data_IF_782267322614
#
_entry.id   IF_782267322614
#
_cell.length_a   1.000
_cell.length_b   1.000
_cell.length_c   1.000
_cell.angle_alpha   90.00
_cell.angle_beta   90.00
_cell.angle_gamma   90.00
#
_symmetry.space_group_name_H-M   'P 1'
#
loop_
_entity.id
_entity.type
_entity.pdbx_description
1 polymer ?
#
# COMPACT_ATOMS: atom_id res chain seq x y z
N UNK A 1 7.00 20.74 -2.22
CA UNK A 1 6.08 19.55 -2.78
C UNK A 1 5.14 20.25 -3.64
N UNK A 2 5.23 19.64 -5.43
CA UNK A 2 4.63 20.69 -6.29
C UNK A 2 2.92 19.37 -5.70
N UNK A 3 2.11 19.44 -6.79
CA UNK A 3 1.07 18.53 -6.52
C UNK A 3 1.64 16.92 -7.43
N UNK A 4 2.68 17.09 -7.98
CA UNK A 4 3.37 15.63 -8.52
C UNK A 4 3.92 15.17 -7.36
N UNK A 5 4.58 15.94 -7.08
CA UNK A 5 5.25 14.74 -5.54
C UNK A 5 4.48 14.65 -4.75
N UNK A 6 3.27 14.85 -4.44
CA UNK A 6 2.35 14.30 -4.18
C UNK A 6 1.75 12.80 -4.64
N UNK A 7 1.29 13.18 -6.02
CA UNK A 7 0.95 11.96 -6.94
C UNK A 7 1.84 11.06 -6.58
N UNK A 8 3.52 10.93 -6.93
CA UNK A 8 4.41 10.37 -6.57
C UNK A 8 4.29 9.34 -5.28
N UNK A 9 4.04 9.90 -4.06
CA UNK A 9 3.93 10.09 -2.86
C UNK A 9 3.06 8.70 -2.74
N UNK A 10 1.48 8.81 -2.95
CA UNK A 10 0.64 7.89 -2.90
C UNK A 10 0.60 6.76 -4.40
N UNK A 11 1.27 7.08 -4.98
CA UNK A 11 1.53 6.05 -6.34
C UNK A 11 2.98 5.10 -5.40
N UNK A 12 3.49 5.30 -4.42
CA UNK A 12 4.92 4.66 -3.99
C UNK A 12 4.18 4.11 -3.14
N UNK A 13 2.88 4.53 -1.98
CA UNK A 13 2.25 3.86 -1.42
C UNK A 13 1.44 2.63 -1.89
N UNK A 14 0.67 3.18 -2.84
CA UNK A 14 -0.05 2.10 -3.51
C UNK A 14 0.77 0.90 -4.04
N UNK A 15 2.26 1.04 -4.65
CA UNK A 15 3.00 -0.26 -4.79
C UNK A 15 3.55 -0.63 -3.48
N UNK A 16 3.65 0.08 -2.44
CA UNK A 16 4.03 -0.65 -0.80
C UNK A 16 2.60 -1.35 -0.68
N UNK A 17 1.49 -0.82 -0.61
CA UNK A 17 0.63 -1.94 -0.39
C UNK A 17 0.34 -3.23 -1.08
N UNK A 18 0.92 -2.97 -2.37
CA UNK A 18 0.56 -4.54 -3.64
C UNK A 18 1.92 -5.31 -2.78
N UNK A 19 3.02 -4.50 -2.38
CA UNK A 19 4.31 -5.70 -1.65
C UNK A 19 3.70 -5.83 -0.28
N UNK A 20 2.91 -5.77 0.32
CA UNK A 20 2.26 -5.99 1.59
C UNK A 20 1.46 -6.77 1.65
N UNK A 21 0.41 -7.04 0.45
CA UNK A 21 0.13 -7.77 0.28
C UNK A 21 0.60 -9.05 -0.15
N UNK A 22 1.49 -8.95 -1.33
CA UNK A 22 2.71 -10.00 -1.51
C UNK A 22 2.96 -10.92 -0.35
N UNK A 23 3.88 -9.76 0.65
CA UNK A 23 4.48 -10.19 1.89
C UNK A 23 3.75 -10.95 2.84
N UNK A 24 2.48 -10.54 2.79
CA UNK A 24 1.09 -11.03 3.97
C UNK A 24 0.92 -12.39 3.06
N UNK A 25 0.73 -12.82 1.83
CA UNK A 25 0.61 -13.89 0.99
C UNK A 25 1.70 -14.97 1.13
N UNK A 26 3.04 -14.45 0.60
CA UNK A 26 4.34 -15.29 0.78
C UNK A 26 4.52 -15.90 2.45
N UNK A 27 3.96 -15.22 3.16
CA UNK A 27 4.29 -15.81 4.55
C UNK A 27 3.21 -16.37 4.92
N UNK A 28 2.07 -16.67 4.05
CA UNK A 28 1.10 -17.66 4.37
C UNK A 28 0.83 -18.31 3.41
N UNK A 29 1.18 -19.75 3.33
CA UNK A 29 1.58 -20.84 2.53
C UNK A 29 0.37 -21.20 1.11
N UNK A 30 -0.54 -20.53 1.64
CA UNK A 30 -1.81 -20.56 0.31
C UNK A 30 -2.89 -19.87 0.54
N UNK A 31 -2.42 -18.16 1.00
CA UNK A 31 -3.18 -17.21 0.45
C UNK A 31 -2.99 -16.77 -0.67
N UNK A 32 -4.52 -15.87 -1.70
CA UNK A 32 -4.14 -15.47 -2.91
C UNK A 32 -4.89 -14.24 -2.41
N UNK A 33 -4.36 -13.31 -2.85
CA UNK A 33 -5.08 -12.12 -2.42
C UNK A 33 -4.61 -10.58 -3.63
N UNK A 34 -5.52 -9.93 -3.91
CA UNK A 34 -5.37 -8.73 -4.84
C UNK A 34 -5.68 -7.14 -4.18
N UNK A 35 -5.01 -6.47 -4.92
CA UNK A 35 -4.97 -4.83 -4.53
C UNK A 35 -5.54 -4.44 -5.44
N UNK A 36 -7.18 -3.60 -5.47
CA UNK A 36 -7.39 -2.51 -6.20
C UNK A 36 -8.12 -1.53 -5.27
N UNK A 37 -7.49 -0.35 -6.56
CA UNK A 37 -7.36 0.48 -6.26
C UNK A 37 -8.74 1.39 -6.26
N UNK A 38 -9.18 2.84 -5.41
CA UNK A 38 -10.09 3.22 -5.35
C UNK A 38 -10.49 4.20 -5.99
N UNK A 39 -11.55 4.16 -6.91
CA UNK A 39 -11.83 5.48 -8.03
C UNK A 39 -12.11 6.82 -7.06
N UNK A 40 -12.74 6.34 -6.28
CA UNK A 40 -12.98 7.64 -5.32
C UNK A 40 -12.29 8.66 -4.30
N UNK A 41 -10.85 8.11 -4.83
CA UNK A 41 -9.47 8.56 -4.24
C UNK A 41 -8.81 9.52 -5.39
N UNK A 42 -8.92 9.44 -6.64
CA UNK A 42 -8.44 10.18 -7.71
C UNK A 42 -8.07 11.10 -7.61
N UNK A 43 -7.31 11.69 -7.82
CA UNK A 43 -7.00 13.55 -8.21
C UNK A 43 -7.91 13.96 -8.34
N UNK A 44 -8.88 15.01 -7.91
CA UNK A 44 -9.76 16.15 -8.15
C UNK A 44 -11.02 15.20 -7.47
N UNK A 45 -11.15 14.17 -6.82
CA UNK A 45 -12.32 13.41 -5.78
C UNK A 45 -12.27 14.64 -4.97
N UNK A 46 -13.46 14.38 -4.09
CA UNK A 46 -13.67 15.25 -2.70
C UNK A 46 -13.27 14.96 -1.96
N UNK A 47 -13.21 13.56 -1.40
CA UNK A 47 -12.07 12.79 -0.52
C UNK A 47 -10.33 13.34 -0.78
N UNK A 48 -10.16 13.55 -2.02
CA UNK A 48 -8.78 13.59 -2.71
C UNK A 48 -7.91 15.06 -2.17
N UNK A 49 -9.31 15.78 -2.84
CA UNK A 49 -9.01 17.43 -2.81
C UNK A 49 -9.02 17.56 -0.98
N UNK A 50 -9.93 17.16 0.20
CA UNK A 50 -9.51 17.37 1.20
C UNK A 50 -8.21 16.87 1.87
N UNK A 51 -7.86 15.33 1.76
CA UNK A 51 -6.69 14.96 2.26
C UNK A 51 -5.62 15.67 1.78
N UNK A 52 -5.44 16.15 0.46
CA UNK A 52 -3.89 16.81 0.03
C UNK A 52 -4.64 18.49 0.71
N UNK A 53 -5.21 19.09 0.53
CA UNK A 53 -5.43 19.84 1.67
C UNK A 53 -5.02 19.80 3.19
N UNK A 54 -5.20 19.08 3.80
CA UNK A 54 -4.45 18.80 5.22
C UNK A 54 -3.25 18.34 5.19
N UNK A 55 -2.46 17.54 3.69
CA UNK A 55 -1.40 17.49 3.81
C UNK A 55 -0.32 18.16 3.61
N UNK A 56 -1.32 19.65 2.21
CA UNK A 56 -0.22 20.84 2.24
C UNK A 56 -0.49 21.62 3.88
N UNK A 57 -1.17 21.62 4.70
CA UNK A 57 -1.44 22.37 5.86
C UNK A 57 -0.54 21.60 7.05
N UNK A 58 -0.71 20.18 6.82
CA UNK A 58 0.49 19.24 7.83
C UNK A 58 1.94 20.15 8.53
N UNK A 59 2.39 19.65 9.25
CA UNK A 59 4.01 20.06 9.35
C UNK A 59 4.93 19.43 9.42
N UNK A 60 4.92 18.07 9.12
CA UNK A 60 5.62 17.16 8.58
C UNK A 60 5.74 16.36 7.30
N UNK A 61 4.34 16.90 6.80
CA UNK A 61 3.75 15.85 5.29
C UNK A 61 4.12 14.65 5.12
N UNK A 62 3.82 13.94 6.43
CA UNK A 62 4.87 12.26 6.37
C UNK A 62 3.52 11.81 6.03
N UNK A 63 2.94 10.88 5.25
CA UNK A 63 2.33 9.65 4.96
C UNK A 63 2.78 8.67 5.57
N UNK A 64 1.78 7.65 6.58
CA UNK A 64 1.75 5.84 6.98
C UNK A 64 0.85 5.70 6.13
N UNK A 65 1.10 4.41 6.06
CA UNK A 65 -0.13 3.32 5.18
C UNK A 65 -0.53 2.59 6.36
N UNK A 66 -1.89 2.27 6.53
CA UNK A 66 -2.80 1.72 7.82
C UNK A 66 -3.63 0.81 6.48
N UNK A 67 -4.12 0.75 7.79
CA UNK A 67 -5.45 -1.05 7.34
C UNK A 67 -6.68 -0.61 8.31
N UNK A 68 -7.68 -0.91 7.72
CA UNK A 68 -8.96 -1.30 8.32
C UNK A 68 -9.71 -2.32 7.91
N UNK A 69 -9.98 -2.66 8.70
CA UNK A 69 -10.91 -4.34 8.76
C UNK A 69 -12.45 -3.57 9.21
N UNK A 70 -13.31 -4.48 8.42
CA UNK A 70 -14.48 -3.63 8.72
C UNK A 70 -15.64 -5.17 7.91
N UNK A 71 -16.62 -4.94 8.25
CA UNK A 71 -17.93 -5.76 7.66
C UNK A 71 -17.87 -5.16 6.09
N UNK A 72 -17.91 -6.69 5.09
CA UNK A 72 -17.67 -5.69 3.78
C UNK A 72 -18.82 -5.34 3.42
N UNK A 73 -20.10 -5.13 3.57
CA UNK A 73 -20.96 -4.26 3.06
C UNK A 73 -20.42 -2.59 3.52
N UNK A 74 -19.91 -2.44 4.15
CA UNK A 74 -19.35 -1.13 4.79
C UNK A 74 -18.22 -0.61 3.46
N UNK A 75 -17.51 -1.75 2.89
CA UNK A 75 -16.34 -1.25 2.40
C UNK A 75 -16.67 -0.08 0.82
N UNK A 76 -17.35 -0.56 0.31
CA UNK A 76 -17.95 0.38 -0.62
C UNK A 76 -18.39 1.94 -0.23
N UNK A 77 -19.33 2.26 0.89
CA UNK A 77 -19.67 3.47 1.59
C UNK A 77 -18.49 4.13 2.03
N UNK A 78 -17.25 3.38 2.49
CA UNK A 78 -15.90 3.72 3.33
C UNK A 78 -15.09 4.21 2.16
N UNK A 79 -14.99 3.45 0.85
CA UNK A 79 -14.57 4.02 -0.23
C UNK A 79 -15.15 5.11 -0.92
N UNK A 80 -15.87 5.44 -0.87
CA UNK A 80 -16.51 6.37 -1.61
C UNK A 80 -17.25 7.59 -0.28
N UNK A 81 -16.85 7.68 0.81
CA UNK A 81 -17.51 8.57 1.86
C UNK A 81 -16.62 8.55 2.49
N UNK A 82 -15.37 7.86 2.97
CA UNK A 82 -14.79 7.74 3.96
C UNK A 82 -15.47 7.20 5.32
N UNK A 83 -14.63 7.39 6.28
CA UNK A 83 -15.20 6.71 7.74
C UNK A 83 -15.95 7.81 7.97
N UNK A 84 -17.19 7.30 9.01
CA UNK A 84 -18.42 7.99 9.51
C UNK A 84 -18.21 7.92 10.38
N UNK A 85 -17.68 9.10 10.91
CA UNK A 85 -17.83 9.88 12.14
C UNK A 85 -19.24 9.86 13.29
N UNK A 86 -20.02 9.13 12.59
CA UNK A 86 -21.17 8.94 13.67
C UNK A 86 -21.72 7.31 14.10
N UNK A 87 -20.55 6.30 13.84
CA UNK A 87 -19.87 5.20 14.21
C UNK A 87 -18.65 5.25 15.08
N UNK A 88 -18.14 6.57 15.37
CA UNK A 88 -17.23 6.87 16.62
C UNK A 88 -17.25 6.36 17.99
N UNK A 89 -16.55 6.44 19.09
CA UNK A 89 -17.11 5.94 20.34
C UNK A 89 -17.06 4.78 20.83
N UNK A 90 -17.23 4.84 21.93
CA UNK A 90 -16.82 3.15 23.08
C UNK A 90 -18.72 2.60 22.63
N UNK A 91 -19.53 3.06 22.38
CA UNK A 91 -20.70 2.51 21.82
C UNK A 91 -20.88 1.55 20.79
N UNK A 92 -19.75 2.27 20.09
CA UNK A 92 -19.02 1.34 18.79
C UNK A 92 -17.87 0.78 18.72
N UNK A 93 -17.73 0.18 20.06
CA UNK A 93 -16.65 -0.80 20.66
C UNK A 93 -15.15 -0.05 20.43
N UNK A 94 -15.13 1.17 20.60
CA UNK A 94 -13.78 2.19 20.94
C UNK A 94 -13.40 2.36 21.87
N UNK A 95 -12.11 1.35 21.88
CA UNK A 95 -11.81 1.64 23.37
C UNK A 95 -10.51 2.79 23.57
N UNK A 96 -10.52 3.64 23.22
CA UNK A 96 -9.14 4.56 22.91
C UNK A 96 -9.65 5.91 22.70
N UNK A 97 -11.32 6.36 22.76
CA UNK A 97 -11.65 7.40 22.73
C UNK A 97 -12.07 7.44 21.25
N UNK A 98 -12.86 8.42 20.84
CA UNK A 98 -13.68 9.23 19.69
C UNK A 98 -12.23 9.06 18.39
N UNK A 99 -12.15 8.85 17.45
CA UNK A 99 -11.59 8.37 16.24
C UNK A 99 -11.96 7.80 15.43
N UNK A 100 -10.80 7.36 14.03
CA UNK A 100 -10.95 6.79 13.04
C UNK A 100 -9.64 5.71 13.52
N UNK A 101 -10.30 4.10 13.59
CA UNK A 101 -9.31 3.17 14.10
C UNK A 101 -8.70 2.42 12.71
N UNK A 102 -7.17 2.65 12.81
CA UNK A 102 -6.67 2.05 11.71
C UNK A 102 -5.72 0.93 12.14
N UNK A 103 -5.04 0.14 11.80
CA UNK A 103 -3.95 -0.82 11.80
C UNK A 103 -2.47 -0.57 10.95
N UNK A 104 -1.68 -0.70 11.44
CA UNK A 104 0.24 -0.53 10.80
C UNK A 104 -0.13 -2.20 10.38
N UNK A 105 -1.33 -2.75 10.79
CA UNK A 105 -0.57 -4.62 10.43
C UNK A 105 -2.27 -5.30 9.75
N UNK A 106 -1.84 -5.33 8.77
CA UNK A 106 -2.82 -6.12 7.71
C UNK A 106 -3.43 -6.81 8.08
N UNK A 107 -2.65 -7.92 8.58
CA UNK A 107 -2.94 -9.35 9.83
C UNK A 107 -4.08 -8.63 11.20
N UNK A 108 -4.09 -7.65 11.73
CA UNK A 108 -4.59 -7.57 12.92
C UNK A 108 -5.79 -6.34 12.02
N UNK A 109 -5.82 -6.14 10.69
CA UNK A 109 -7.19 -5.37 10.70
C UNK A 109 -7.68 -6.07 9.88
N UNK A 110 -7.47 -7.76 9.30
CA UNK A 110 -8.43 -8.64 8.99
C UNK A 110 -8.80 -9.42 9.80
N UNK A 111 -8.59 -9.50 11.28
CA UNK A 111 -9.29 -10.04 12.33
C UNK A 111 -10.27 -9.24 12.61
N UNK A 112 -10.67 -8.06 12.22
CA UNK A 112 -11.70 -7.11 12.40
C UNK A 112 -12.81 -6.85 11.13
N UNK A 113 -12.45 -7.76 10.12
CA UNK A 113 -13.11 -7.66 8.79
C UNK A 113 -14.54 -8.79 9.05
N UNK A 114 -14.25 -9.03 10.42
CA UNK A 114 -15.84 -9.79 11.06
C UNK A 114 -16.32 -11.01 10.05
N UNK A 115 -15.05 -11.53 9.40
CA UNK A 115 -15.27 -12.77 8.83
C UNK A 115 -14.84 -12.50 7.05
N UNK A 116 -15.40 -11.19 7.20
CA UNK A 116 -14.91 -10.70 5.61
C UNK A 116 -13.55 -10.93 4.89
N UNK A 117 -13.48 -11.15 3.84
CA UNK A 117 -12.02 -11.20 3.30
C UNK A 117 -11.56 -9.99 2.27
N UNK A 118 -11.91 -8.76 2.81
CA UNK A 118 -11.82 -7.40 2.46
C UNK A 118 -11.10 -6.51 3.35
N UNK A 119 -9.66 -5.62 3.46
CA UNK A 119 -9.53 -4.60 3.97
C UNK A 119 -9.24 -3.32 3.33
N UNK A 120 -9.65 -2.52 3.61
CA UNK A 120 -9.61 -1.39 3.49
C UNK A 120 -7.73 -0.78 3.76
N UNK A 121 -7.13 0.10 2.68
CA UNK A 121 -5.38 0.65 3.06
C UNK A 121 -5.52 2.09 2.83
N UNK A 122 -5.80 2.71 3.55
CA UNK A 122 -5.57 4.24 3.94
C UNK A 122 -3.81 4.62 3.77
N UNK A 123 -3.83 5.70 3.29
CA UNK A 123 -2.78 6.91 3.43
C UNK A 123 -3.56 7.36 4.79
N UNK A 124 -2.22 8.09 5.58
CA UNK A 124 -2.62 8.61 7.18
C UNK A 124 -1.99 9.65 7.21
N UNK A 125 -1.77 11.14 7.69
CA UNK A 125 -1.38 11.82 7.78
C UNK A 125 -0.77 11.53 9.48
N UNK A 126 0.35 11.25 9.02
CA UNK A 126 1.28 11.55 11.02
C UNK A 126 1.21 11.96 11.59
N UNK A 127 0.48 13.59 11.97
CA UNK A 127 0.65 14.82 12.75
C UNK A 127 -0.58 14.27 13.23
N UNK A 128 -1.59 13.43 12.94
CA UNK A 128 -3.36 13.73 13.30
C UNK A 128 -2.87 12.44 14.38
N UNK A 129 -2.15 11.19 14.67
CA UNK A 129 -2.08 9.95 14.83
C UNK A 129 -2.19 10.09 16.49
N UNK A 130 -2.83 8.98 17.23
CA UNK A 130 -2.34 8.63 18.29
C UNK A 130 -2.14 7.21 18.47
N UNK A 131 -1.23 6.36 19.44
CA UNK A 131 -1.07 4.90 19.13
C UNK A 131 -1.13 4.39 20.96
N UNK A 132 -2.44 4.27 21.38
CA UNK A 132 -2.61 3.76 22.37
C UNK A 132 -2.15 2.91 22.62
N UNK A 133 -1.51 1.89 21.44
CA UNK A 133 -1.39 0.26 21.81
C UNK A 133 -0.45 -0.13 20.44
N UNK A 134 -0.06 -1.68 20.46
CA UNK A 134 0.50 -1.74 19.88
C UNK A 134 0.38 -1.98 18.46
N UNK A 135 -1.17 -2.20 17.82
CA UNK A 135 -1.44 -2.33 16.82
C UNK A 135 -2.68 -1.21 16.13
N UNK A 136 -3.18 -0.41 16.88
CA UNK A 136 -3.78 0.29 16.96
C UNK A 136 -3.76 1.96 16.60
N UNK A 137 -4.14 1.86 15.88
CA UNK A 137 -3.45 3.73 15.55
C UNK A 137 -5.01 4.43 15.43
N UNK A 138 -5.06 5.71 16.73
CA UNK A 138 -6.20 6.74 16.44
C UNK A 138 -5.83 7.77 16.08
N UNK A 139 -6.18 7.72 14.70
CA UNK A 139 -6.40 9.30 14.04
C UNK A 139 -7.80 10.04 14.64
N UNK A 140 -6.95 11.36 14.56
CA UNK A 140 -8.00 12.64 15.53
C UNK A 140 -9.66 12.72 14.28
N UNK A 141 -9.61 12.89 12.85
CA UNK A 141 -10.14 13.03 12.02
C UNK A 141 -10.34 12.26 10.69
N UNK A 142 -11.55 11.90 9.79
CA UNK A 142 -11.69 11.45 8.52
C UNK A 142 -10.97 12.15 7.25
N UNK A 143 -10.74 13.30 7.63
CA UNK A 143 -10.19 14.37 6.75
C UNK A 143 -8.63 14.09 6.55
N UNK A 144 -8.15 13.25 7.55
CA UNK A 144 -6.94 13.17 7.77
C UNK A 144 -6.44 11.95 7.61
N UNK A 145 -7.19 10.99 6.55
CA UNK A 145 -7.34 9.76 6.21
C UNK A 145 -7.74 9.54 4.57
N UNK A 146 -7.03 8.96 3.66
CA UNK A 146 -7.55 8.98 1.91
C UNK A 146 -7.34 6.93 1.85
N UNK A 147 -8.97 6.62 1.86
CA UNK A 147 -9.21 5.26 1.25
C UNK A 147 -8.56 5.08 0.08
N UNK A 148 -7.26 4.89 0.36
CA UNK A 148 -6.43 4.36 -1.43
C UNK A 148 -6.82 2.98 -2.36
N UNK A 149 -6.99 2.13 -1.45
CA UNK A 149 -8.08 0.99 -2.17
C UNK A 149 -8.35 -0.01 -1.06
N UNK A 150 -8.68 -1.40 -1.65
CA UNK A 150 -9.27 -2.41 -0.85
C UNK A 150 -8.43 -3.79 -1.70
N UNK A 151 -8.16 -4.36 -0.36
CA UNK A 151 -7.30 -5.90 -0.59
C UNK A 151 -8.41 -6.53 -0.41
N UNK A 152 -8.20 -7.58 -0.99
CA UNK A 152 -9.19 -9.04 -1.45
C UNK A 152 -8.80 -10.01 -1.04
N UNK A 153 -8.84 -10.76 -0.39
CA UNK A 153 -8.44 -11.99 0.07
C UNK A 153 -9.36 -13.52 -1.19
N UNK A 154 -8.08 -13.84 -1.93
CA UNK A 154 -9.60 -14.99 -2.56
C UNK A 154 -9.80 -16.64 -1.64
N UNK A 155 -8.85 -16.61 -0.86
CA UNK A 155 -9.29 -18.20 0.33
C UNK A 155 -8.05 -17.72 1.56
N UNK A 156 -9.03 -17.41 2.24
CA UNK A 156 -8.16 -17.84 3.75
C UNK A 156 -8.06 -19.45 4.34
N UNK A 157 -7.19 -20.45 3.76
CA UNK A 157 -6.96 -21.63 4.45
C UNK A 157 -7.11 -21.32 5.84
N UNK A 158 -7.73 -22.86 6.43
CA UNK A 158 -8.48 -23.10 7.63
C UNK A 158 -7.59 -22.50 8.94
N UNK A 159 -6.57 -21.75 8.69
CA UNK A 159 -5.25 -21.47 9.90
C UNK A 159 -5.61 -20.30 10.92
N UNK A 160 -6.72 -19.95 10.45
CA UNK A 160 -7.26 -18.10 11.38
C UNK A 160 -8.07 -18.74 13.00
N UNK A 161 -7.86 -19.77 12.85
CA UNK A 161 -8.63 -19.97 14.65
C UNK A 161 -6.80 -20.45 15.56
N UNK A 162 -6.34 -20.07 14.67
CA UNK A 162 -4.76 -20.06 16.02
C UNK A 162 -4.07 -18.67 15.83
N UNK A 163 -4.14 -16.98 15.53
CA UNK A 163 -4.06 -16.35 15.33
C UNK A 163 -3.49 -15.71 16.61
N UNK A 164 -4.09 -16.48 17.49
CA UNK A 164 -3.59 -16.09 19.11
C UNK A 164 -1.93 -16.39 19.19
N UNK A 165 -1.05 -15.75 18.61
CA UNK A 165 -0.19 -15.78 19.43
C UNK A 165 1.03 -16.48 18.37
N UNK A 166 1.87 -15.32 17.87
CA UNK A 166 2.99 -15.26 17.08
C UNK A 166 3.46 -14.52 16.29
N UNK A 167 4.21 -13.29 16.31
CA UNK A 167 4.93 -12.22 15.32
C UNK A 167 5.57 -11.98 15.74
N UNK A 168 7.10 -12.66 16.31
CA UNK A 168 7.85 -12.12 16.62
C UNK A 168 8.66 -11.90 15.72
N UNK A 169 10.12 -10.63 15.82
CA UNK A 169 10.86 -10.31 15.23
C UNK A 169 11.19 -9.86 13.97
N UNK A 170 10.25 -9.90 12.76
CA UNK A 170 10.30 -9.55 11.37
C UNK A 170 9.74 -8.78 11.15
N UNK A 171 8.92 -7.75 11.76
CA UNK A 171 8.45 -6.88 11.19
C UNK A 171 8.64 -5.57 11.74
N UNK A 172 9.32 -5.98 13.07
CA UNK A 172 10.05 -4.90 13.96
C UNK A 172 11.31 -4.20 13.10
N UNK A 173 11.45 -4.77 12.07
CA UNK A 173 12.68 -4.63 11.49
C UNK A 173 12.74 -3.47 10.13
N UNK A 174 11.56 -3.60 9.32
CA UNK A 174 10.67 -2.76 8.74
C UNK A 174 10.46 -1.80 9.16
N UNK A 175 9.93 -1.78 10.62
CA UNK A 175 9.17 -0.41 11.52
C UNK A 175 10.36 0.43 11.57
N UNK A 176 11.68 -0.49 11.90
CA UNK A 176 12.75 0.33 12.15
C UNK A 176 13.11 0.91 11.42
N UNK A 177 12.82 0.36 10.11
CA UNK A 177 14.07 1.25 8.98
C UNK A 177 12.72 2.41 8.47
N UNK A 178 11.63 2.14 8.31
CA UNK A 178 10.65 3.11 7.99
C UNK A 178 10.76 4.26 9.13
N UNK A 179 10.96 4.28 10.23
CA UNK A 179 11.10 4.94 11.71
C UNK A 179 12.33 5.71 11.40
N UNK A 180 13.67 5.02 11.25
CA UNK A 180 14.65 5.78 10.72
C UNK A 180 14.98 6.59 9.75
N UNK A 181 14.24 6.02 8.99
CA UNK A 181 14.13 6.79 7.46
C UNK A 181 13.36 8.19 7.85
N UNK A 182 12.53 8.20 8.45
CA UNK A 182 11.85 9.30 9.10
C UNK A 182 12.69 10.14 10.37
N UNK A 183 13.82 9.70 10.71
CA UNK A 183 14.70 10.24 11.52
C UNK A 183 15.53 11.05 10.98
N UNK A 184 16.32 10.94 9.60
CA UNK A 184 17.83 10.67 9.27
C UNK A 184 17.14 11.96 8.01
N UNK A 185 15.97 12.35 8.13
CA UNK A 185 15.36 13.48 6.84
C UNK A 185 16.09 13.31 5.79
N UNK A 186 16.13 11.64 5.07
CA UNK A 186 16.59 11.29 3.99
C UNK A 186 15.42 11.23 2.77
N UNK A 187 14.71 11.89 2.22
CA UNK A 187 13.75 11.68 1.70
C UNK A 187 14.54 11.79 0.11
N UNK A 188 15.61 12.50 0.10
CA UNK A 188 16.61 12.54 -1.05
C UNK A 188 17.44 11.11 -1.62
N UNK A 189 17.56 10.34 -0.54
CA UNK A 189 18.38 8.91 -1.37
C UNK A 189 17.68 8.13 -2.26
N UNK A 190 16.48 7.78 -1.89
CA UNK A 190 15.31 6.75 -2.46
C UNK A 190 15.47 7.58 -4.38
N UNK A 191 15.53 8.74 -4.66
CA UNK A 191 15.79 9.65 -5.68
C UNK A 191 16.61 9.49 -6.22
N UNK A 192 17.79 9.23 -5.07
CA UNK A 192 19.40 9.60 -6.39
C UNK A 192 19.97 7.30 -6.14
N UNK A 193 19.19 6.82 -5.91
CA UNK A 193 19.26 5.10 -5.67
C UNK A 193 18.64 4.94 -6.88
N UNK A 194 17.75 5.58 -7.78
CA UNK A 194 17.28 5.39 -9.16
C UNK A 194 17.54 6.39 -10.01
N UNK A 195 18.09 7.64 -9.60
CA UNK A 195 18.98 8.46 -10.72
C UNK A 195 20.33 8.03 -10.98
N UNK A 196 21.09 6.81 -10.47
CA UNK A 196 22.07 5.92 -10.30
C UNK A 196 22.12 4.72 -11.39
N UNK A 197 20.51 4.38 -11.10
CA UNK A 197 20.12 3.28 -11.87
C UNK A 197 19.41 3.38 -13.59
N UNK A 198 19.74 4.63 -14.05
CA UNK A 198 19.33 5.61 -15.14
C UNK A 198 20.30 6.19 -15.86
N UNK A 199 21.72 5.90 -15.84
CA UNK A 199 23.05 6.55 -16.38
C UNK A 199 23.71 5.26 -17.08
N UNK A 200 23.45 4.58 -16.91
CA UNK A 200 24.26 3.34 -18.09
C UNK A 200 23.66 2.91 -19.08
N UNK A 201 23.58 3.91 -20.27
CA UNK A 201 23.55 3.17 -21.42
C UNK A 201 24.63 2.82 -22.62
N UNK A 202 25.17 1.80 -21.88
CA UNK A 202 26.09 1.20 -22.67
C UNK A 202 26.14 -0.82 -22.33
N UNK A 203 24.86 -1.30 -22.71
CA UNK A 203 25.10 -2.67 -23.07
C UNK A 203 23.73 -2.96 -24.33
N UNK A 204 24.55 -2.28 -25.51
CA UNK A 204 23.83 -3.19 -26.59
C UNK A 204 25.20 -3.81 -27.22
N UNK A 205 25.34 -4.68 -27.71
CA UNK A 205 25.46 -5.97 -28.64
C UNK A 205 26.75 -7.08 -28.17
N UNK A 206 25.44 -7.82 -28.08
CA UNK A 206 26.15 -8.99 -28.77
C UNK A 206 25.21 -10.29 -28.40
N UNK A 207 24.86 -10.80 -29.48
CA UNK A 207 24.11 -12.23 -29.91
C UNK A 207 23.53 -12.02 -31.34
N UNK A 208 24.63 -12.35 -32.32
CA UNK A 208 25.13 -13.57 -32.86
C UNK A 208 23.68 -14.36 -33.51
N UNK A 209 23.46 -14.14 -34.71
CA UNK A 209 23.83 -14.59 -36.16
C UNK A 209 22.98 -16.05 -35.86
N UNK A 210 22.09 -16.29 -36.73
CA UNK A 210 21.39 -17.57 -37.11
C UNK A 210 21.59 -17.61 -38.53
N UNK A 211 22.91 -18.33 -39.23
CA UNK A 211 22.85 -18.82 -40.46
C UNK A 211 21.55 -19.41 -41.12
N UNK A 212 21.12 -18.67 -42.10
CA UNK A 212 20.40 -19.01 -43.00
C UNK A 212 21.10 -19.77 -44.43
N UNK A 213 21.19 -21.11 -44.40
CA UNK A 213 21.82 -21.96 -45.67
C UNK A 213 21.29 -21.73 -46.50
N UNK A 214 21.50 -21.10 -47.93
CA UNK A 214 20.22 -20.94 -49.05
C UNK A 214 21.60 -21.94 -49.80
N UNK A 215 20.83 -23.02 -50.93
CA UNK A 215 21.85 -23.55 -51.83
C UNK A 215 21.87 -22.72 -53.23
N UNK A 216 22.98 -23.29 -54.01
CA UNK A 216 22.44 -22.52 -55.41
C UNK A 216 22.66 -23.74 -55.93
N UNK A 217 21.24 -23.52 -57.24
CA UNK A 217 20.95 -24.08 -58.39
C UNK A 217 21.58 -23.93 -59.35
N UNK A 218 22.50 -25.13 -60.12
CA UNK A 218 23.17 -25.11 -61.47
C UNK A 218 23.23 -24.54 -62.45
N UNK A 219 24.61 -23.80 -63.28
CA UNK A 219 23.98 -22.90 -64.52
C UNK A 219 24.64 -24.33 -65.54
N UNK A 220 23.62 -24.54 -66.65
CA UNK A 220 23.81 -25.19 -67.63
C UNK A 220 23.78 -24.17 -68.67
N UNK A 221 24.96 -23.60 -69.51
CA UNK A 221 25.10 -24.05 -70.62
C UNK A 221 24.89 -24.21 -72.31
N UNK A 222 25.46 -22.63 -72.41
CA UNK A 222 25.12 -22.51 -74.27
C UNK A 222 26.27 -23.48 -74.76
N UNK A 223 25.89 -24.30 -75.89
CA UNK A 223 26.77 -24.64 -76.69
C UNK A 223 25.41 -25.22 -77.55
#
# INVERSE_FOLDING_TARGET
MTSDDIDEVLAAHRLQSEKDVQGTLDSHEHGEGTFCSNPYSLPGSPQYVTFIQELRSSQTRRLILAYHGTHEANVESICRDGLDKHRRGTANGQAFGPGEYVSPSLGKALSYSRGGMKVLVFAVLADYITEPGTHIIVVSDSKYTLPVGVITFSSLSRGISTWRGQFSGGFLRLLKNSLRLARSGCVTEAAQMYQQASLDPQRDHQTARVEKKVRPLPASQNK
#
